data_IF_451226686236
#
_entry.id   IF_451226686236
#
_cell.length_a   1.000
_cell.length_b   1.000
_cell.length_c   1.000
_cell.angle_alpha   90.00
_cell.angle_beta   90.00
_cell.angle_gamma   90.00
#
_symmetry.space_group_name_H-M   'P 1'
#
loop_
_entity.id
_entity.type
_entity.pdbx_description
1 polymer ?
#
# COMPACT_ATOMS: atom_id res chain seq x y z
N UNK A 1 26.61 -55.39 -42.02
CA UNK A 1 25.62 -54.38 -42.54
C UNK A 1 25.26 -53.75 -41.46
N UNK A 2 25.86 -52.53 -41.69
CA UNK A 2 25.08 -51.26 -40.23
C UNK A 2 24.30 -50.42 -41.20
N UNK A 3 23.32 -49.76 -40.07
CA UNK A 3 22.72 -48.49 -40.99
C UNK A 3 23.32 -47.05 -40.00
N UNK A 4 23.14 -46.33 -40.78
CA UNK A 4 23.91 -44.98 -40.56
C UNK A 4 23.39 -43.97 -39.53
N UNK A 5 23.93 -43.41 -39.08
CA UNK A 5 23.62 -42.38 -38.43
C UNK A 5 22.11 -41.03 -38.86
N UNK A 6 21.20 -40.85 -38.27
CA UNK A 6 20.21 -40.00 -38.58
C UNK A 6 20.59 -38.59 -37.75
N UNK A 7 21.36 -37.24 -38.33
CA UNK A 7 22.25 -36.38 -37.73
C UNK A 7 20.63 -35.51 -37.64
N UNK A 8 20.14 -34.52 -36.48
CA UNK A 8 19.31 -33.89 -36.63
C UNK A 8 19.76 -32.81 -37.24
N UNK A 9 19.48 -31.91 -38.32
CA UNK A 9 19.71 -30.58 -38.76
C UNK A 9 19.33 -29.55 -38.09
N UNK A 10 20.51 -28.72 -37.74
CA UNK A 10 19.85 -27.44 -37.09
C UNK A 10 19.61 -26.34 -37.69
N UNK A 11 18.86 -25.83 -37.29
CA UNK A 11 17.92 -24.80 -38.22
C UNK A 11 19.04 -23.18 -38.37
N UNK A 12 19.04 -23.00 -39.21
CA UNK A 12 20.20 -21.93 -39.57
C UNK A 12 19.33 -20.20 -38.69
N UNK A 13 20.22 -19.89 -37.95
CA UNK A 13 19.53 -18.30 -37.49
C UNK A 13 19.15 -17.74 -38.67
N UNK A 14 17.73 -17.49 -38.54
CA UNK A 14 17.17 -15.91 -39.94
C UNK A 14 17.73 -14.94 -39.00
N UNK A 15 18.15 -13.96 -40.04
CA UNK A 15 18.74 -12.34 -39.62
C UNK A 15 17.42 -11.13 -38.90
N UNK A 16 16.04 -11.93 -38.80
CA UNK A 16 14.80 -11.13 -39.06
C UNK A 16 14.76 -10.77 -37.15
N UNK A 17 15.46 -11.22 -36.71
CA UNK A 17 15.46 -11.70 -34.88
C UNK A 17 15.87 -10.92 -34.11
N UNK A 18 16.30 -9.21 -34.62
CA UNK A 18 16.99 -7.94 -34.62
C UNK A 18 15.92 -6.86 -34.42
N UNK A 19 14.60 -7.39 -34.57
CA UNK A 19 14.16 -6.13 -34.75
C UNK A 19 13.18 -5.83 -33.34
N UNK A 20 12.86 -6.01 -32.15
CA UNK A 20 11.56 -6.19 -31.20
C UNK A 20 12.22 -6.29 -30.18
N UNK A 21 13.32 -5.58 -29.93
CA UNK A 21 13.68 -5.39 -28.09
C UNK A 21 13.73 -4.01 -28.15
N UNK A 22 12.31 -2.72 -28.39
CA UNK A 22 11.95 -1.68 -28.40
C UNK A 22 10.55 -1.53 -27.79
N UNK A 23 10.83 -1.34 -26.37
CA UNK A 23 9.70 -1.00 -25.82
C UNK A 23 9.24 -1.45 -24.98
N UNK A 24 10.16 -2.03 -23.68
CA UNK A 24 10.35 -1.46 -22.37
C UNK A 24 10.58 -0.59 -21.27
N UNK A 25 10.05 0.84 -22.10
CA UNK A 25 10.10 1.11 -21.16
C UNK A 25 9.28 1.13 -20.05
N UNK A 26 9.93 0.99 -18.41
CA UNK A 26 9.39 1.38 -17.36
C UNK A 26 8.70 2.30 -17.43
N UNK A 27 7.52 2.08 -17.15
CA UNK A 27 6.83 3.60 -16.64
C UNK A 27 7.48 3.69 -15.06
N UNK A 28 8.11 4.54 -14.87
CA UNK A 28 8.26 4.65 -13.35
C UNK A 28 7.33 5.83 -12.87
N UNK A 29 6.19 5.19 -12.33
CA UNK A 29 4.79 5.62 -12.24
C UNK A 29 5.95 6.78 -11.09
N UNK A 30 5.93 7.95 -11.59
CA UNK A 30 6.31 8.83 -10.18
C UNK A 30 5.08 9.15 -9.17
N UNK A 31 6.09 9.10 -8.11
CA UNK A 31 4.49 8.73 -6.53
C UNK A 31 4.00 10.07 -7.24
N UNK A 32 2.81 10.17 -7.70
CA UNK A 32 2.09 11.64 -7.32
C UNK A 32 1.25 11.38 -5.80
N UNK A 33 1.96 12.69 -5.60
CA UNK A 33 1.09 13.33 -4.44
C UNK A 33 -0.47 13.11 -4.02
N UNK A 34 -0.85 13.19 -4.00
CA UNK A 34 -2.56 12.76 -3.25
C UNK A 34 -2.68 14.00 -2.54
N UNK A 35 -4.19 14.55 -3.33
CA UNK A 35 -4.46 15.70 -2.83
C UNK A 35 -5.75 15.54 -1.34
N UNK A 36 -5.91 15.57 -0.36
CA UNK A 36 -6.57 15.51 0.67
C UNK A 36 -7.51 16.68 1.33
N UNK A 37 -8.55 16.47 0.85
CA UNK A 37 -9.49 17.67 1.35
C UNK A 37 -9.47 17.67 2.94
N UNK A 38 -9.39 18.36 3.90
CA UNK A 38 -9.02 18.82 5.43
C UNK A 38 -9.94 19.77 5.72
N UNK A 39 -10.16 20.78 4.93
CA UNK A 39 -11.54 21.42 5.36
C UNK A 39 -12.28 22.43 4.12
N UNK A 40 -13.40 22.93 4.27
CA UNK A 40 -14.37 23.45 3.04
C UNK A 40 -12.83 24.78 2.54
N UNK A 41 -12.56 24.26 1.53
CA UNK A 41 -11.65 25.06 0.20
C UNK A 41 -10.01 25.06 0.74
N UNK A 42 -9.64 24.04 1.71
CA UNK A 42 -8.63 23.42 2.13
C UNK A 42 -8.22 21.84 1.73
N UNK A 43 -7.03 22.15 0.94
CA UNK A 43 -6.58 20.31 0.40
C UNK A 43 -5.22 20.93 1.20
N UNK A 44 -4.56 19.35 1.34
CA UNK A 44 -3.19 18.74 2.01
C UNK A 44 -2.55 17.97 1.29
N UNK A 45 -1.57 18.38 0.35
CA UNK A 45 -0.77 17.27 0.06
C UNK A 45 -0.07 16.43 0.81
N UNK A 46 -0.61 15.28 0.54
CA UNK A 46 0.19 14.14 1.28
C UNK A 46 0.69 12.93 -0.21
N UNK A 47 2.48 12.94 -0.50
CA UNK A 47 2.67 11.91 -1.16
C UNK A 47 3.70 10.59 0.06
N UNK A 48 3.88 9.77 -0.87
CA UNK A 48 4.35 8.40 -0.06
C UNK A 48 5.44 8.73 -0.08
N UNK A 49 7.02 7.92 0.81
CA UNK A 49 8.16 7.96 0.70
C UNK A 49 8.78 7.45 -0.35
N UNK A 50 9.69 7.87 -0.81
CA UNK A 50 10.26 7.33 -1.49
C UNK A 50 10.65 5.82 -2.08
N UNK A 51 10.28 5.11 -2.92
CA UNK A 51 10.45 3.44 -3.02
C UNK A 51 9.27 3.23 -2.92
N UNK A 52 7.86 3.69 -2.61
CA UNK A 52 6.27 3.47 -2.58
C UNK A 52 5.65 3.79 -3.35
N UNK A 53 4.77 3.49 -3.84
CA UNK A 53 3.73 4.24 -5.41
C UNK A 53 2.46 3.78 -4.15
N UNK A 54 1.30 4.72 -4.90
CA UNK A 54 0.19 4.99 -4.02
C UNK A 54 -0.70 3.64 -4.62
N UNK A 55 -1.65 3.20 -3.78
CA UNK A 55 -2.63 2.32 -4.83
C UNK A 55 -3.35 2.86 -5.39
N UNK A 56 -4.16 2.53 -7.00
CA UNK A 56 -4.84 2.84 -7.63
C UNK A 56 -6.45 2.40 -6.85
N UNK A 57 -6.96 3.13 -7.04
CA UNK A 57 -8.84 2.67 -7.11
C UNK A 57 -9.01 2.27 -8.10
N UNK A 58 -8.80 2.78 -9.26
CA UNK A 58 -9.36 2.50 -10.16
C UNK A 58 -8.67 0.41 -10.90
N UNK A 59 -7.92 0.04 -10.18
CA UNK A 59 -7.61 -1.10 -9.95
C UNK A 59 -8.44 -1.95 -9.06
N UNK A 60 -9.01 -3.15 -9.67
CA UNK A 60 -9.56 -3.77 -8.76
C UNK A 60 -8.95 -4.45 -7.88
N UNK A 61 -8.04 -4.92 -7.29
CA UNK A 61 -7.08 -5.62 -6.53
C UNK A 61 -6.86 -4.59 -5.47
N UNK A 62 -6.60 -3.61 -6.02
CA UNK A 62 -6.00 -2.46 -4.98
C UNK A 62 -7.26 -1.85 -4.28
N UNK A 63 -8.75 -1.68 -5.18
CA UNK A 63 -9.73 -1.14 -4.63
C UNK A 63 -10.69 -2.27 -3.29
N UNK A 64 -10.05 -3.38 -3.92
CA UNK A 64 -10.83 -4.11 -2.56
C UNK A 64 -9.63 -4.43 -1.23
N UNK A 65 -8.52 -4.31 -1.50
CA UNK A 65 -7.83 -4.13 -0.34
C UNK A 65 -8.20 -2.64 0.42
N UNK A 66 -8.17 -1.49 -0.77
CA UNK A 66 -8.22 -0.22 -0.50
C UNK A 66 -10.03 -0.48 1.10
N UNK A 67 -10.71 -1.00 0.02
CA UNK A 67 -12.04 -1.34 0.86
C UNK A 67 -12.01 -2.08 2.42
N UNK A 68 -10.90 -2.89 2.11
CA UNK A 68 -10.64 -3.76 3.58
C UNK A 68 -9.95 -2.96 4.42
N UNK A 69 -8.99 -2.18 4.15
CA UNK A 69 -8.24 -0.81 5.16
C UNK A 69 -9.54 0.21 5.85
N UNK A 70 -9.94 0.56 4.57
CA UNK A 70 -10.74 1.44 5.01
C UNK A 70 -12.14 0.71 6.13
N UNK A 71 -12.81 -0.42 6.33
CA UNK A 71 -13.56 -1.36 7.15
C UNK A 71 -13.03 -1.56 8.19
N UNK A 72 -11.59 -1.63 8.24
CA UNK A 72 -10.70 -1.80 9.35
C UNK A 72 -10.75 -0.43 10.12
N UNK A 73 -10.56 1.07 9.17
CA UNK A 73 -10.17 1.96 10.58
C UNK A 73 -11.37 2.62 11.41
N UNK A 74 -12.75 2.15 10.57
CA UNK A 74 -14.14 2.78 11.36
C UNK A 74 -13.97 3.60 11.03
N UNK A 75 -14.86 4.64 11.68
CA UNK A 75 -15.86 5.89 10.98
C UNK A 75 -15.21 7.06 11.30
N UNK A 76 -14.83 7.12 12.54
CA UNK A 76 -13.33 8.05 13.52
C UNK A 76 -12.35 8.25 12.34
N UNK A 77 -11.63 7.64 11.68
CA UNK A 77 -10.80 7.89 10.57
C UNK A 77 -10.78 7.90 9.38
N UNK A 78 -10.01 8.45 8.63
CA UNK A 78 -10.14 8.66 7.35
C UNK A 78 -8.85 8.16 6.63
N UNK A 79 -8.88 7.05 5.66
CA UNK A 79 -7.27 6.82 5.12
C UNK A 79 -7.32 7.72 3.97
N UNK A 80 -5.97 8.71 4.20
CA UNK A 80 -5.69 9.68 3.74
C UNK A 80 -4.50 9.48 2.21
N UNK A 81 -4.05 8.69 2.72
CA UNK A 81 -2.94 7.94 1.80
C UNK A 81 -2.96 6.45 2.19
N UNK A 82 -3.05 5.25 0.92
CA UNK A 82 -2.28 4.02 1.03
C UNK A 82 -1.23 3.92 0.44
N UNK A 83 -0.55 3.02 0.47
CA UNK A 83 0.79 2.98 -0.30
C UNK A 83 1.48 1.37 -0.44
N UNK A 84 2.00 1.06 -1.06
CA UNK A 84 3.27 0.22 -0.90
C UNK A 84 4.48 -0.11 -1.91
N UNK A 85 5.46 -0.98 -1.57
CA UNK A 85 6.83 -1.36 -2.32
C UNK A 85 6.32 -0.70 -3.84
N UNK A 86 6.50 0.02 -4.47
CA UNK A 86 6.35 -0.27 -6.10
C UNK A 86 6.59 -1.28 -6.81
N UNK A 87 6.94 -2.42 -6.51
CA UNK A 87 7.86 -3.45 -6.90
C UNK A 87 6.69 -4.51 -6.48
N UNK A 88 6.43 -4.83 -5.19
CA UNK A 88 5.39 -5.31 -4.80
C UNK A 88 4.01 -4.86 -5.41
N UNK A 89 3.74 -3.66 -5.49
CA UNK A 89 3.18 -3.10 -6.39
C UNK A 89 2.37 -3.56 -7.80
N UNK A 90 3.33 -3.71 -8.42
CA UNK A 90 3.36 -4.26 -10.02
C UNK A 90 3.59 -5.80 -9.87
N UNK A 91 4.05 -6.70 -8.93
CA UNK A 91 3.42 -8.21 -8.89
C UNK A 91 2.21 -7.69 -8.09
N UNK A 92 1.81 -7.38 -7.20
CA UNK A 92 0.05 -7.81 -7.21
C UNK A 92 -1.02 -7.41 -8.48
N UNK A 93 -0.22 -6.37 -9.28
CA UNK A 93 -0.96 -5.91 -10.26
C UNK A 93 -1.01 -6.97 -11.67
N UNK A 94 0.20 -7.73 -11.64
CA UNK A 94 0.25 -8.90 -12.49
C UNK A 94 -0.26 -10.00 -11.78
N UNK A 95 -0.91 -10.17 -10.57
CA UNK A 95 -1.34 -11.38 -9.83
C UNK A 95 -0.29 -12.47 -9.34
N UNK A 96 0.64 -11.80 -9.59
CA UNK A 96 1.66 -13.02 -8.95
C UNK A 96 2.12 -12.84 -7.33
N UNK A 97 1.44 -12.01 -7.02
CA UNK A 97 1.20 -11.41 -5.28
C UNK A 97 -0.06 -11.40 -5.08
N UNK A 98 -0.75 -11.51 -3.48
CA UNK A 98 -2.25 -11.47 -3.25
C UNK A 98 -2.27 -10.34 -1.79
N UNK A 99 -0.61 -10.22 -1.82
CA UNK A 99 -0.35 -10.01 -0.03
C UNK A 99 1.01 -8.56 -0.11
N UNK A 100 0.67 -7.46 -0.41
CA UNK A 100 1.60 -6.28 0.51
C UNK A 100 2.22 -6.87 1.69
N UNK A 101 4.05 -6.99 1.87
CA UNK A 101 4.23 -7.41 2.40
C UNK A 101 5.51 -5.44 3.30
N UNK A 102 5.21 -5.02 2.53
CA UNK A 102 5.94 -3.56 2.56
C UNK A 102 5.01 -2.39 2.48
N UNK A 103 3.33 -2.52 3.46
CA UNK A 103 2.65 -1.42 3.18
C UNK A 103 2.14 -0.40 4.31
N UNK A 104 1.99 0.47 3.63
CA UNK A 104 1.67 2.08 4.70
C UNK A 104 0.55 2.71 4.72
N UNK A 105 -0.23 3.23 5.22
CA UNK A 105 -1.28 4.36 5.24
C UNK A 105 -0.91 5.27 5.96
N UNK A 106 -1.54 6.38 5.79
CA UNK A 106 -2.04 7.53 6.37
C UNK A 106 -3.26 7.99 7.07
N UNK A 107 -3.36 7.99 8.41
CA UNK A 107 -4.54 7.99 8.41
C UNK A 107 -4.99 9.51 9.08
N UNK A 108 -6.00 9.84 9.19
CA UNK A 108 -6.29 11.44 9.57
C UNK A 108 -7.37 11.18 10.20
N UNK A 109 -7.67 12.00 11.28
CA UNK A 109 -8.79 11.84 12.10
C UNK A 109 -9.98 12.76 11.83
N UNK A 110 -11.10 12.10 11.95
CA UNK A 110 -12.28 12.39 10.84
C UNK A 110 -13.45 12.81 12.12
N UNK A 111 -14.16 13.58 12.43
CA UNK A 111 -15.57 13.72 13.19
C UNK A 111 -16.57 12.61 12.60
N UNK A 112 -17.56 12.66 13.31
CA UNK A 112 -18.96 11.70 13.18
C UNK A 112 -19.41 11.60 11.32
N UNK A 113 -19.45 12.99 10.85
CA UNK A 113 -19.80 12.92 9.60
C UNK A 113 -18.39 12.66 8.33
N UNK A 114 -17.25 12.20 8.89
CA UNK A 114 -16.39 12.14 7.86
C UNK A 114 -15.25 13.04 7.50
N UNK A 115 -15.60 14.41 7.81
CA UNK A 115 -14.86 15.31 7.49
C UNK A 115 -13.91 15.26 8.76
N UNK A 116 -12.48 15.26 7.90
CA UNK A 116 -11.00 15.45 8.63
C UNK A 116 -11.10 16.85 9.60
N UNK A 117 -10.63 16.66 10.95
CA UNK A 117 -10.08 17.65 12.09
C UNK A 117 -9.42 18.36 11.82
N UNK A 118 -8.57 19.09 11.69
CA UNK A 118 -7.91 20.16 12.45
C UNK A 118 -8.05 20.62 13.43
N UNK A 119 -6.77 20.18 14.07
CA UNK A 119 -6.58 20.41 15.38
C UNK A 119 -5.93 22.00 15.11
N UNK A 120 -7.02 22.94 16.40
CA UNK A 120 -5.90 24.39 16.28
C UNK A 120 -5.15 24.27 17.74
N UNK A 121 -4.91 23.07 18.14
CA UNK A 121 -3.94 23.23 19.15
C UNK A 121 -2.43 23.51 18.39
N UNK A 122 -1.72 23.46 19.17
CA UNK A 122 -0.01 23.63 18.77
C UNK A 122 0.34 21.98 19.24
N UNK A 123 1.48 22.21 18.27
CA UNK A 123 1.74 20.67 18.10
C UNK A 123 2.27 20.06 19.21
N UNK A 124 2.91 20.75 20.41
CA UNK A 124 3.63 20.28 21.86
C UNK A 124 2.23 20.01 22.40
N UNK A 125 0.88 21.06 22.45
CA UNK A 125 -0.44 20.38 23.22
C UNK A 125 -0.92 19.55 22.27
N UNK A 126 -0.89 19.00 21.29
CA UNK A 126 -1.78 17.56 20.80
C UNK A 126 -0.86 16.44 21.26
N UNK A 127 0.15 16.80 21.16
CA UNK A 127 1.21 15.54 21.28
C UNK A 127 1.49 15.23 22.86
N UNK A 128 1.05 16.11 24.15
CA UNK A 128 0.66 16.15 24.97
C UNK A 128 -0.61 15.08 25.50
N UNK A 129 -1.82 15.25 24.60
CA UNK A 129 -3.33 15.25 24.67
C UNK A 129 -2.99 13.78 24.57
N UNK A 130 -2.44 13.42 23.55
CA UNK A 130 -2.52 11.94 22.95
C UNK A 130 -1.50 10.96 23.90
N UNK A 131 -0.03 11.73 24.68
CA UNK A 131 0.54 11.23 25.45
C UNK A 131 0.10 10.72 26.51
N UNK A 132 -1.56 11.26 26.88
CA UNK A 132 -1.87 11.13 27.92
C UNK A 132 -2.76 10.17 27.92
N UNK A 133 -3.67 10.05 26.66
CA UNK A 133 -4.21 8.93 26.21
C UNK A 133 -3.66 7.55 26.29
N UNK A 134 -2.37 7.73 26.09
CA UNK A 134 -1.41 6.56 25.17
C UNK A 134 -0.68 6.20 26.58
N UNK A 135 -1.58 6.23 27.89
CA UNK A 135 -0.95 5.92 29.20
C UNK A 135 -0.73 4.45 29.36
N UNK A 136 0.34 3.91 29.19
CA UNK A 136 0.65 2.84 28.74
C UNK A 136 0.82 2.17 30.85
N UNK A 137 0.02 1.19 30.80
CA UNK A 137 0.20 0.53 32.50
C UNK A 137 1.32 0.15 32.56
N UNK A 138 1.83 0.56 33.63
CA UNK A 138 2.85 0.56 34.09
C UNK A 138 3.97 -0.97 34.04
N UNK A 139 4.76 -0.86 33.70
CA UNK A 139 5.78 -2.25 33.45
C UNK A 139 5.34 -2.67 34.86
N UNK A 140 5.00 -3.60 34.83
CA UNK A 140 4.78 -5.19 35.97
C UNK A 140 2.76 -5.32 36.20
N UNK A 141 2.23 -4.29 35.26
CA UNK A 141 0.82 -5.27 35.16
C UNK A 141 0.40 -6.39 34.19
N UNK A 142 0.45 -7.22 35.28
CA UNK A 142 0.22 -8.83 34.31
C UNK A 142 -1.66 -8.37 33.61
N UNK A 143 -1.29 -8.56 32.54
CA UNK A 143 -2.60 -8.86 32.12
C UNK A 143 -3.16 -10.23 32.01
N UNK A 144 -3.60 -10.45 32.87
CA UNK A 144 -4.24 -11.86 33.51
C UNK A 144 -4.55 -12.78 32.26
N UNK A 145 -4.47 -13.63 31.66
CA UNK A 145 -4.49 -14.39 30.23
C UNK A 145 -6.16 -14.77 30.41
N UNK A 146 -7.13 -13.87 28.96
CA UNK A 146 -8.49 -14.35 29.58
C UNK A 146 -8.80 -15.64 29.60
N UNK A 147 -9.04 -15.92 30.87
CA UNK A 147 -9.48 -17.44 31.60
C UNK A 147 -10.49 -18.20 30.67
N UNK A 148 -10.14 -18.89 30.05
CA UNK A 148 -10.28 -19.79 28.95
C UNK A 148 -11.54 -20.30 29.62
N UNK A 149 -13.13 -19.91 29.20
CA UNK A 149 -14.41 -20.05 29.56
C UNK A 149 -14.77 -21.46 28.43
N UNK A 150 -14.49 -22.40 29.50
CA UNK A 150 -15.37 -23.69 29.05
C UNK A 150 -16.59 -23.50 28.77
N UNK A 151 -16.49 -23.94 27.55
CA UNK A 151 -18.27 -24.12 27.24
C UNK A 151 -18.35 -25.86 27.00
#
# INVERSE_FOLDING_TARGET
MRPCCLSPSRPAPSPLAWALVAGLTAVAGSATAEQVPTAPGQTMEVAPIDGYCVLDESRPAEAEFLKTIRATVGSAMRVALAFGDCTELVELRAGERQILDNFGQILLLANAEGVVQQSDDSKATYLDSIAKQLTFPPAGSRISPPTARRR
#
